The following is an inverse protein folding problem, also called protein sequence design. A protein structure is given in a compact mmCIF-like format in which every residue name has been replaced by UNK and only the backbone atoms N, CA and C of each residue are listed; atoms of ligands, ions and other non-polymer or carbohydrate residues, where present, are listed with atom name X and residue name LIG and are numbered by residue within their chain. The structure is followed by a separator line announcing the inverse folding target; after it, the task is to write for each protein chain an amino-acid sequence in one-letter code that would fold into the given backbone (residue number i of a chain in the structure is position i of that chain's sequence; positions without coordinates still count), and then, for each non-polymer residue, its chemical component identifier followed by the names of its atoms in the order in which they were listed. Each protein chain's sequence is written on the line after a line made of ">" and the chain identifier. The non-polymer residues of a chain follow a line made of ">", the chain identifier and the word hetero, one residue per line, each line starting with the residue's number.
data_IF_758553341251
#
_entry.id   IF_758553341251
#
_cell.length_a   1.000
_cell.length_b   1.000
_cell.length_c   1.000
_cell.angle_alpha   90.00
_cell.angle_beta   90.00
_cell.angle_gamma   90.00
#
_symmetry.space_group_name_H-M   'P 1'
#
loop_
_entity.id
_entity.type
_entity.pdbx_description
1 polymer ?
#
# COMPACT_ATOMS: atom_id res chain seq x y z
N UNK A 1 13.05 2.91 19.00
CA UNK A 1 12.06 3.82 18.64
C UNK A 1 10.33 2.91 19.11
N UNK A 2 9.92 4.30 19.50
CA UNK A 2 8.58 3.47 20.52
C UNK A 2 7.52 3.66 19.63
N UNK A 3 6.27 3.18 19.45
CA UNK A 3 5.11 3.44 18.82
C UNK A 3 4.21 4.12 20.19
N UNK A 4 3.65 4.88 19.48
CA UNK A 4 2.03 5.57 20.28
C UNK A 4 1.37 4.29 20.99
N UNK A 5 0.46 4.49 22.17
CA UNK A 5 -0.51 3.33 21.98
C UNK A 5 -1.40 3.27 20.55
N UNK A 6 -2.04 4.28 20.20
CA UNK A 6 -3.42 4.05 19.49
C UNK A 6 -2.08 4.11 17.76
N UNK A 7 -1.04 3.65 17.95
CA UNK A 7 -0.13 3.10 16.68
C UNK A 7 0.19 1.59 17.34
N UNK A 8 0.21 1.41 18.16
CA UNK A 8 0.35 -0.13 18.66
C UNK A 8 -1.26 -1.04 18.47
N UNK A 9 -1.89 0.06 18.46
CA UNK A 9 -3.46 -0.74 18.12
C UNK A 9 -3.68 -1.41 17.27
N UNK A 10 -3.09 0.10 16.23
CA UNK A 10 -3.36 -0.12 14.68
C UNK A 10 -2.82 -0.98 14.32
N UNK A 11 -1.41 -1.32 14.59
CA UNK A 11 -0.69 -2.41 14.03
C UNK A 11 -1.03 -3.70 14.15
N UNK A 12 -1.84 -3.80 15.52
CA UNK A 12 -2.56 -5.01 16.24
C UNK A 12 -3.40 -5.58 15.47
N UNK A 13 -4.44 -4.69 14.72
CA UNK A 13 -5.61 -4.93 14.46
C UNK A 13 -5.75 -4.30 12.91
N UNK A 14 -4.67 -3.87 12.18
CA UNK A 14 -4.83 -3.80 10.81
C UNK A 14 -4.64 -5.00 9.94
N UNK A 15 -5.93 -6.28 10.26
CA UNK A 15 -5.91 -7.24 9.09
C UNK A 15 -7.08 -7.58 8.44
N UNK A 16 -7.57 -6.14 8.39
CA UNK A 16 -9.05 -5.74 7.21
C UNK A 16 -8.29 -5.93 5.53
N UNK A 17 -9.02 -6.15 5.08
CA UNK A 17 -8.87 -6.23 3.70
C UNK A 17 -8.26 -4.66 3.11
N UNK A 18 -9.09 -3.59 3.33
CA UNK A 18 -9.00 -2.25 3.90
C UNK A 18 -9.23 -1.63 4.83
N UNK A 19 -8.25 -1.10 5.17
CA UNK A 19 -7.82 -0.22 6.55
C UNK A 19 -7.55 1.06 6.19
N UNK A 20 -8.43 2.01 6.57
CA UNK A 20 -8.55 3.27 5.97
C UNK A 20 -7.63 4.21 7.08
N UNK A 21 -6.95 5.11 7.26
CA UNK A 21 -6.10 5.67 8.53
C UNK A 21 -6.43 7.46 8.07
N UNK A 22 -7.19 8.15 9.19
CA UNK A 22 -7.69 9.69 8.75
C UNK A 22 -6.44 10.47 9.68
N UNK A 23 -6.74 11.67 9.74
CA UNK A 23 -6.08 12.60 10.10
C UNK A 23 -4.96 13.77 9.52
N UNK A 24 -4.30 14.52 10.43
CA UNK A 24 -3.22 15.43 9.58
C UNK A 24 -2.26 15.06 8.45
N UNK A 25 -1.94 15.52 8.06
CA UNK A 25 -0.59 15.32 7.28
C UNK A 25 0.73 14.85 7.69
N UNK A 26 0.91 15.22 8.49
CA UNK A 26 2.35 14.54 9.78
C UNK A 26 2.04 14.33 10.66
N UNK A 27 0.85 13.39 11.44
CA UNK A 27 0.35 12.88 12.14
C UNK A 27 1.01 11.51 12.65
N UNK A 28 1.66 11.26 11.64
CA UNK A 28 2.73 9.64 11.92
C UNK A 28 2.05 8.61 11.47
N UNK A 29 1.22 8.86 10.70
CA UNK A 29 0.13 7.65 9.89
C UNK A 29 1.08 7.32 8.96
N UNK A 30 1.87 7.77 7.94
CA UNK A 30 2.96 7.29 6.96
C UNK A 30 3.81 6.54 7.45
N UNK A 31 4.44 6.92 8.81
CA UNK A 31 5.87 6.41 9.67
C UNK A 31 5.10 4.49 9.75
N UNK A 32 3.66 4.78 10.11
CA UNK A 32 2.89 2.96 10.25
C UNK A 32 3.30 2.79 9.29
N UNK A 33 2.97 3.21 8.00
CA UNK A 33 2.56 1.93 7.03
C UNK A 33 3.87 1.59 6.45
N UNK A 34 5.35 2.14 7.16
CA UNK A 34 6.84 1.24 6.72
C UNK A 34 6.77 -0.04 7.48
N UNK A 35 5.96 -0.15 8.47
CA UNK A 35 5.56 -1.05 9.08
C UNK A 35 4.55 -2.20 9.01
N UNK A 36 3.49 -1.91 8.42
CA UNK A 36 2.65 -2.58 8.21
C UNK A 36 2.18 -3.05 6.88
N UNK A 37 2.97 -2.38 5.99
CA UNK A 37 3.57 -2.68 4.88
C UNK A 37 3.83 -3.93 4.51
N UNK A 38 5.17 -4.20 5.00
CA UNK A 38 5.89 -5.53 4.83
C UNK A 38 4.96 -6.18 6.11
N UNK A 39 4.63 -6.12 7.09
CA UNK A 39 3.57 -7.15 7.98
C UNK A 39 2.20 -7.63 6.90
N UNK A 40 1.61 -6.95 6.39
CA UNK A 40 0.57 -7.16 5.08
C UNK A 40 1.10 -8.31 4.13
N UNK A 41 2.57 -7.85 3.72
CA UNK A 41 3.37 -8.29 2.63
C UNK A 41 3.33 -10.04 3.34
N UNK A 42 4.15 -10.12 4.12
CA UNK A 42 4.66 -11.44 4.84
C UNK A 42 3.76 -12.23 5.04
N UNK A 43 1.96 -12.15 5.15
CA UNK A 43 1.25 -12.72 5.32
C UNK A 43 0.49 -13.23 4.46
N UNK A 44 0.78 -12.78 3.01
CA UNK A 44 0.07 -12.87 1.74
C UNK A 44 0.92 -14.09 1.37
N UNK A 45 -0.09 -15.12 0.78
CA UNK A 45 0.26 -16.81 0.02
C UNK A 45 0.54 -15.88 -1.74
N UNK A 46 0.31 -14.82 -2.30
CA UNK A 46 0.35 -14.71 -3.60
C UNK A 46 -0.66 -15.78 -4.15
N UNK A 47 -1.96 -15.88 -3.50
CA UNK A 47 -2.52 -16.14 -4.40
C UNK A 47 -4.00 -15.27 -5.03
N UNK A 48 -3.24 -13.80 -5.27
CA UNK A 48 -4.22 -12.94 -5.73
C UNK A 48 -2.73 -11.54 -6.09
N UNK A 49 -3.21 -10.80 -6.42
CA UNK A 49 -2.24 -9.58 -6.51
C UNK A 49 -2.09 -8.93 -5.49
N UNK A 50 -0.87 -8.70 -5.11
CA UNK A 50 -0.35 -7.19 -4.04
C UNK A 50 0.25 -6.23 -4.94
N UNK A 51 -0.84 -5.01 -4.43
CA UNK A 51 -0.86 -3.79 -5.08
C UNK A 51 -0.70 -2.65 -4.69
N UNK A 52 0.08 -2.11 -4.57
CA UNK A 52 0.64 -0.65 -4.08
C UNK A 52 0.64 0.79 -4.70
N UNK A 53 -0.48 1.64 -4.07
CA UNK A 53 -1.15 2.59 -5.20
C UNK A 53 -0.68 4.12 -4.49
N UNK A 54 -0.33 4.81 -5.11
CA UNK A 54 0.31 6.43 -4.91
C UNK A 54 -0.57 7.23 -5.51
N UNK A 55 -0.32 8.63 -5.63
CA UNK A 55 -1.05 9.50 -6.28
C UNK A 55 -0.31 9.47 -7.81
N UNK A 56 1.11 9.45 -7.87
CA UNK A 56 1.95 8.99 -9.18
C UNK A 56 2.82 7.64 -8.57
N UNK A 57 3.42 7.10 -9.55
CA UNK A 57 4.46 6.12 -9.24
C UNK A 57 5.64 7.18 -8.50
N UNK A 58 6.21 7.85 -8.95
CA UNK A 58 7.20 8.83 -8.13
C UNK A 58 6.64 9.17 -6.87
N UNK A 59 5.54 9.59 -6.66
CA UNK A 59 5.03 9.83 -5.29
C UNK A 59 5.23 8.80 -4.22
N UNK A 60 5.19 7.42 -5.15
CA UNK A 60 4.97 5.88 -4.27
C UNK A 60 6.33 5.79 -4.24
N UNK A 61 7.01 5.60 -4.77
CA UNK A 61 8.65 5.46 -4.35
C UNK A 61 9.16 6.46 -3.25
N UNK A 62 8.82 7.86 -3.63
CA UNK A 62 9.65 8.81 -2.81
C UNK A 62 9.39 8.70 -1.72
N UNK A 63 7.43 8.34 -1.23
CA UNK A 63 7.23 8.87 0.13
C UNK A 63 7.03 7.19 1.15
N UNK A 64 7.36 6.34 -0.16
CA UNK A 64 6.68 5.67 0.83
C UNK A 64 7.90 4.45 0.58
N UNK A 65 8.21 4.06 -0.58
CA UNK A 65 9.61 2.63 -0.77
C UNK A 65 10.25 3.61 -0.73
N UNK A 66 11.17 4.52 -0.97
CA UNK A 66 12.39 4.96 -0.21
C UNK A 66 12.62 4.92 0.89
N UNK A 67 11.56 5.40 1.57
CA UNK A 67 11.92 5.46 3.42
C UNK A 67 12.04 4.16 3.80
N UNK A 68 10.81 3.16 3.43
CA UNK A 68 10.82 1.59 4.09
C UNK A 68 12.07 1.45 3.27
N UNK A 69 12.62 1.51 2.40
CA UNK A 69 14.31 0.90 1.82
C UNK A 69 15.04 0.98 2.32
N UNK A 70 14.97 2.14 2.98
CA UNK A 70 15.96 2.78 4.41
C UNK A 70 15.67 2.38 5.96
N UNK A 71 14.88 1.90 6.01
CA UNK A 71 14.46 1.76 7.05
C UNK A 71 14.87 -0.25 6.91
N UNK A 72 14.43 -0.90 5.60
CA UNK A 72 14.56 -1.96 6.00
C UNK A 72 15.71 -2.91 5.15
N UNK A 73 15.86 -2.40 4.16
CA UNK A 73 17.15 -2.45 3.33
C UNK A 73 16.75 -2.38 1.85
N UNK A 74 17.68 -2.53 0.75
CA UNK A 74 17.74 -2.59 -0.63
C UNK A 74 17.11 -4.04 -0.69
N UNK A 75 17.90 -4.71 -0.27
CA UNK A 75 17.31 -6.54 -0.36
C UNK A 75 15.91 -6.96 0.44
N UNK A 76 15.38 -6.13 0.78
CA UNK A 76 14.10 -6.94 1.26
C UNK A 76 12.99 -5.51 0.58
N UNK A 77 13.29 -4.33 0.14
CA UNK A 77 12.24 -3.07 -0.35
C UNK A 77 13.14 -2.80 -1.85
N UNK A 78 13.15 -3.58 -2.80
CA UNK A 78 13.58 -3.28 -3.91
C UNK A 78 12.92 -2.27 -4.45
N UNK A 79 13.55 -2.09 -5.93
CA UNK A 79 13.04 -0.57 -6.82
C UNK A 79 11.87 -0.97 -7.99
N UNK A 80 11.03 -0.57 -8.26
CA UNK A 80 10.29 0.05 -9.08
C UNK A 80 10.60 -0.88 -10.47
N UNK A 81 10.46 -2.06 -11.15
CA UNK A 81 10.87 -2.51 -12.49
C UNK A 81 9.70 -1.39 -13.85
N UNK A 82 10.65 -1.44 -14.87
CA UNK A 82 9.65 -1.12 -16.32
C UNK A 82 8.45 -1.83 -16.36
N UNK A 83 8.14 -2.98 -15.78
CA UNK A 83 6.84 -3.35 -15.71
C UNK A 83 5.86 -3.15 -14.40
N UNK A 84 6.01 -2.01 -13.67
CA UNK A 84 5.85 -1.44 -12.46
C UNK A 84 5.54 -2.28 -11.07
N UNK A 85 6.42 -3.29 -11.39
CA UNK A 85 6.37 -4.29 -10.29
C UNK A 85 7.79 -4.03 -8.96
N UNK A 86 7.66 -4.41 -7.96
CA UNK A 86 8.85 -4.17 -6.85
C UNK A 86 8.63 -5.52 -6.22
N UNK A 87 9.62 -5.95 -5.49
CA UNK A 87 9.96 -7.40 -4.82
C UNK A 87 10.07 -6.56 -3.18
N UNK A 88 9.43 -6.90 -2.61
CA UNK A 88 9.24 -6.54 -0.89
C UNK A 88 8.84 -7.85 -0.23
N UNK A 89 9.99 -8.19 0.87
CA UNK A 89 10.36 -9.15 1.09
C UNK A 89 10.34 -10.42 0.65
N UNK A 90 10.44 -10.84 -0.45
CA UNK A 90 10.66 -11.47 -1.40
C UNK A 90 9.53 -11.73 -2.28
N UNK A 91 7.94 -10.88 -2.44
CA UNK A 91 7.06 -11.19 -3.16
C UNK A 91 7.27 -10.39 -4.13
N UNK A 92 6.56 -10.69 -4.95
CA UNK A 92 6.13 -9.78 -6.32
C UNK A 92 4.86 -8.72 -5.95
N UNK A 93 5.48 -7.46 -5.96
CA UNK A 93 4.23 -6.66 -5.92
C UNK A 93 4.42 -5.60 -7.35
N UNK A 94 2.88 -4.68 -7.06
CA UNK A 94 2.77 -3.95 -8.00
C UNK A 94 2.62 -2.92 -7.48
N UNK A 95 3.37 -1.50 -8.34
CA UNK A 95 4.14 -0.42 -7.64
C UNK A 95 3.55 0.86 -8.83
N UNK A 96 2.04 1.28 -8.66
CA UNK A 96 1.42 2.21 -10.06
C UNK A 96 1.19 3.43 -9.35
N UNK A 97 0.72 4.59 -10.11
CA UNK A 97 -0.08 5.48 -9.77
C UNK A 97 -1.02 5.91 -9.87
N UNK A 98 -2.47 6.28 -8.98
CA UNK A 98 -3.50 6.17 -9.80
C UNK A 98 -3.74 7.24 -10.81
N UNK A 99 -2.94 8.30 -11.03
CA UNK A 99 -2.91 9.02 -12.05
C UNK A 99 -2.96 8.32 -13.29
N UNK A 100 -2.57 7.50 -13.35
CA UNK A 100 -2.44 6.06 -14.98
C UNK A 100 -3.66 5.35 -14.37
N UNK A 101 -5.04 5.80 -14.56
CA UNK A 101 -5.80 5.07 -14.73
C UNK A 101 -5.93 3.56 -15.52
N UNK A 102 -5.80 3.72 -16.89
CA UNK A 102 -4.75 2.89 -17.70
C UNK A 102 -4.29 1.31 -17.26
N UNK A 103 -3.31 1.79 -16.27
CA UNK A 103 -2.58 1.32 -15.79
C UNK A 103 -3.75 0.46 -14.76
N UNK A 104 -4.33 1.10 -13.81
CA UNK A 104 -5.01 0.13 -12.92
C UNK A 104 -5.94 -0.57 -13.30
N UNK A 105 -6.37 -0.20 -15.14
CA UNK A 105 -7.49 -0.63 -15.12
C UNK A 105 -7.25 -1.72 -15.63
N UNK A 106 -6.03 -2.23 -16.31
CA UNK A 106 -4.76 -3.66 -16.28
C UNK A 106 -4.97 -4.70 -15.18
N UNK A 107 -5.30 -4.14 -13.99
CA UNK A 107 -5.67 -5.09 -12.86
C UNK A 107 -7.15 -5.57 -12.28
N UNK A 108 -7.63 -4.93 -13.35
CA UNK A 108 -9.08 -5.26 -13.30
C UNK A 108 -9.69 -6.19 -13.59
N UNK A 109 -10.28 -6.91 -12.72
CA UNK A 109 -10.65 -8.77 -12.94
C UNK A 109 -10.08 -9.85 -12.30
N UNK A 110 -8.73 -9.53 -11.72
CA UNK A 110 -7.42 -10.13 -11.32
C UNK A 110 -8.06 -10.02 -9.91
N UNK A 111 -8.13 -10.96 -8.98
CA UNK A 111 -8.41 -10.98 -7.37
C UNK A 111 -6.73 -10.14 -6.50
N UNK A 112 -7.32 -9.82 -6.09
CA UNK A 112 -6.23 -8.97 -4.82
C UNK A 112 -6.09 -9.60 -3.78
N UNK A 113 -5.20 -9.62 -3.27
CA UNK A 113 -4.94 -10.56 -2.13
C UNK A 113 -4.32 -8.93 -0.72
N UNK A 114 -3.67 -8.07 -1.44
CA UNK A 114 -3.39 -6.82 -0.59
C UNK A 114 -3.29 -5.21 -1.41
N UNK A 115 -4.09 -4.82 -0.75
CA UNK A 115 -4.16 -2.95 -1.97
C UNK A 115 -3.67 -2.18 -0.98
N UNK A 116 -2.60 -1.76 -0.91
CA UNK A 116 -2.35 -0.39 -0.34
C UNK A 116 -2.36 1.14 -1.26
N UNK A 117 -3.25 2.12 -0.05
CA UNK A 117 -3.30 3.29 -1.13
C UNK A 117 -2.88 4.38 -0.13
N UNK A 118 -1.87 4.88 -0.73
CA UNK A 118 -1.15 6.57 0.04
C UNK A 118 -1.57 7.87 -0.98
N UNK A 119 -2.57 8.62 -0.04
CA UNK A 119 -2.83 9.33 -0.06
C UNK A 119 -4.37 9.36 -0.93
N UNK A 120 -5.24 8.77 -0.51
CA UNK A 120 -6.22 8.07 -1.52
C UNK A 120 -7.24 9.22 -1.35
N UNK A 121 -7.55 10.43 -0.62
CA UNK A 121 -8.33 10.98 -0.57
C UNK A 121 -8.40 12.32 -1.96
N UNK A 122 -7.09 12.10 -2.07
CA UNK A 122 -6.48 13.13 -3.48
C UNK A 122 -6.70 12.01 -5.08
N UNK A 123 -7.31 11.01 -4.88
CA UNK A 123 -7.64 10.25 -5.97
C UNK A 123 -8.86 10.33 -6.61
N UNK A 124 -8.73 10.27 -8.04
CA UNK A 124 -10.29 10.19 -8.83
C UNK A 124 -10.93 9.13 -8.51
N UNK A 125 -12.31 9.79 -8.19
CA UNK A 125 -13.27 8.90 -7.52
C UNK A 125 -13.57 7.53 -8.47
N UNK A 126 -13.11 7.37 -9.82
CA UNK A 126 -13.01 6.38 -10.63
C UNK A 126 -12.12 5.21 -10.33
N UNK A 127 -10.81 5.90 -9.95
CA UNK A 127 -10.17 4.68 -8.79
C UNK A 127 -10.47 3.85 -8.03
N UNK A 128 -11.70 4.72 -6.84
CA UNK A 128 -12.01 3.78 -5.95
C UNK A 128 -13.19 2.96 -6.37
N UNK A 129 -13.83 3.37 -7.59
CA UNK A 129 -14.87 2.27 -7.67
C UNK A 129 -14.33 1.09 -8.62
N UNK A 130 -13.37 0.85 -9.50
CA UNK A 130 -12.49 0.74 -9.57
C UNK A 130 -12.03 -0.51 -8.85
N UNK A 131 -11.70 0.05 -7.07
CA UNK A 131 -10.72 -1.18 -6.43
C UNK A 131 -12.03 -1.51 -5.63
N UNK A 132 -13.21 -0.93 -5.50
CA UNK A 132 -14.37 -1.21 -4.72
C UNK A 132 -14.78 -2.89 -4.49
N UNK A 133 -15.41 -3.52 -5.80
CA UNK A 133 -15.20 -4.78 -5.89
C UNK A 133 -14.39 -5.97 -4.55
N UNK A 134 -13.32 -5.05 -4.60
CA UNK A 134 -12.00 -6.31 -4.27
C UNK A 134 -12.34 -5.85 -2.68
N UNK A 135 -12.87 -5.40 -2.40
CA UNK A 135 -12.94 -5.04 -0.83
C UNK A 135 -13.96 -5.47 0.31
N UNK A 136 -13.56 -6.56 0.92
CA UNK A 136 -14.90 -7.33 1.85
C UNK A 136 -14.79 -6.83 3.19
N UNK A 137 -13.91 -6.19 3.45
CA UNK A 137 -14.06 -5.46 5.07
C UNK A 137 -13.06 -4.05 5.17
N UNK A 138 -14.04 -2.87 5.94
CA UNK A 138 -13.42 -1.90 6.03
C UNK A 138 -12.71 -1.50 7.67
N UNK A 139 -11.65 -0.64 7.67
CA UNK A 139 -11.47 -0.27 9.23
C UNK A 139 -11.08 1.36 8.96
N UNK A 140 -11.94 1.76 10.04
CA UNK A 140 -11.36 3.45 9.49
C UNK A 140 -10.70 3.46 11.07
N UNK A 141 -10.00 4.64 11.18
CA UNK A 141 -8.96 4.83 12.05
C UNK A 141 -9.14 6.25 11.89
#
# INVERSE_FOLDING_TARGET
>A
MSFSQKQTEYLMNCNHRWNVKTGATRSGKTFLDYFVIPKRILKCRQNGLIVLLGNTKGTLERNILEPMRSIWSPELVGQISSNITVNIFGKKCYALGADKINQVSKLQGAAFEYCYGDEITTWHEDVFQMLEPFVLSKQLL
#
